data_IF_127396293004
#
_entry.id   IF_127396293004
#
_cell.length_a   1.000
_cell.length_b   1.000
_cell.length_c   1.000
_cell.angle_alpha   90.00
_cell.angle_beta   90.00
_cell.angle_gamma   90.00
#
_symmetry.space_group_name_H-M   'P 1'
#
loop_
_entity.id
_entity.type
_entity.pdbx_description
1 polymer ?
#
# COMPACT_ATOMS: atom_id res chain seq x y z
N UNK A 1 7.63 58.78 -36.00
CA UNK A 1 6.87 58.49 -34.51
C UNK A 1 6.44 57.15 -35.17
N UNK A 2 6.64 56.13 -34.56
CA UNK A 2 6.73 54.69 -35.12
C UNK A 2 5.44 53.69 -33.41
N UNK A 3 4.96 53.16 -33.98
CA UNK A 3 3.90 52.67 -33.56
C UNK A 3 4.54 50.59 -33.39
N UNK A 4 4.63 50.55 -32.09
CA UNK A 4 4.79 49.47 -31.43
C UNK A 4 3.38 48.79 -31.07
N UNK A 5 3.12 47.71 -32.29
CA UNK A 5 1.85 46.68 -32.15
C UNK A 5 2.59 45.82 -31.06
N UNK A 6 1.80 45.71 -30.20
CA UNK A 6 1.82 44.61 -29.02
C UNK A 6 1.20 43.26 -29.46
N UNK A 7 2.64 42.53 -29.64
CA UNK A 7 2.52 41.36 -29.41
C UNK A 7 1.89 40.07 -29.31
N UNK A 8 0.62 39.66 -29.32
CA UNK A 8 0.08 39.10 -28.30
C UNK A 8 0.44 37.40 -28.47
N UNK A 9 0.49 36.65 -27.62
CA UNK A 9 0.94 35.37 -27.04
C UNK A 9 -0.21 34.59 -27.79
N UNK A 10 -0.36 33.78 -28.70
CA UNK A 10 -1.53 32.47 -29.06
C UNK A 10 -0.65 31.14 -27.97
N UNK A 11 -1.45 31.39 -26.66
CA UNK A 11 -1.84 30.06 -26.24
C UNK A 11 -2.03 28.89 -26.73
N UNK A 12 -0.16 28.34 -26.84
CA UNK A 12 -0.98 26.65 -27.38
C UNK A 12 -1.61 25.46 -26.86
N UNK A 13 -2.52 25.27 -27.21
CA UNK A 13 -3.72 23.84 -26.52
C UNK A 13 -2.95 22.89 -26.92
N UNK A 14 -2.36 22.23 -25.99
CA UNK A 14 -1.95 20.72 -26.75
C UNK A 14 -2.92 19.73 -26.29
N UNK A 15 -3.51 19.17 -27.32
CA UNK A 15 -4.96 18.28 -27.09
C UNK A 15 -3.91 16.78 -27.07
N UNK A 16 -4.02 15.51 -26.07
CA UNK A 16 -4.32 14.63 -26.48
C UNK A 16 -3.09 13.65 -26.76
N UNK A 17 -2.03 13.44 -25.81
CA UNK A 17 -1.16 12.00 -26.69
C UNK A 17 -1.09 10.87 -25.42
N UNK A 18 -2.03 9.59 -25.77
CA UNK A 18 -1.78 9.02 -24.61
C UNK A 18 -0.90 7.66 -24.19
N UNK A 19 -0.09 7.59 -23.14
CA UNK A 19 0.86 6.30 -22.87
C UNK A 19 2.43 7.36 -22.78
N UNK A 20 2.58 7.90 -21.00
CA UNK A 20 4.10 7.72 -20.36
C UNK A 20 3.46 8.34 -19.16
N UNK A 21 3.80 7.53 -17.47
CA UNK A 21 4.18 8.56 -16.63
C UNK A 21 3.73 9.93 -16.41
N UNK A 22 2.75 10.49 -16.08
CA UNK A 22 1.93 11.75 -15.79
C UNK A 22 3.08 12.64 -14.95
N UNK A 23 4.56 12.86 -15.20
CA UNK A 23 5.48 13.63 -14.40
C UNK A 23 4.74 15.17 -14.40
N UNK A 24 3.72 15.14 -12.89
CA UNK A 24 3.47 16.25 -12.42
C UNK A 24 4.58 16.68 -11.97
N UNK A 25 4.76 18.31 -11.48
CA UNK A 25 6.12 18.91 -10.53
C UNK A 25 6.02 18.17 -9.30
N UNK A 26 6.96 17.94 -8.12
CA UNK A 26 7.40 17.57 -6.88
C UNK A 26 5.54 17.98 -6.04
N UNK A 27 4.57 17.51 -5.88
CA UNK A 27 3.81 18.20 -4.78
C UNK A 27 4.08 18.98 -3.85
N UNK A 28 3.53 20.40 -3.88
CA UNK A 28 3.94 21.30 -2.69
C UNK A 28 4.07 20.76 -1.67
N UNK A 29 4.89 20.92 -0.71
CA UNK A 29 4.92 20.82 0.68
C UNK A 29 3.52 21.32 0.99
N UNK A 30 3.00 20.21 1.81
CA UNK A 30 2.04 20.98 2.86
C UNK A 30 2.30 21.74 3.93
N UNK A 31 1.87 22.93 3.94
CA UNK A 31 2.56 23.70 5.39
C UNK A 31 1.81 23.61 6.29
N UNK A 32 0.99 22.67 6.72
CA UNK A 32 -0.15 22.39 7.87
C UNK A 32 -1.17 21.25 7.53
N UNK A 33 -0.31 19.77 7.48
CA UNK A 33 -1.02 18.87 7.59
C UNK A 33 -2.14 18.42 9.02
N UNK A 34 -1.31 18.93 9.83
CA UNK A 34 -2.40 18.33 11.31
C UNK A 34 -3.99 19.44 11.30
N UNK A 35 -3.66 20.82 10.89
CA UNK A 35 -4.54 21.77 11.03
C UNK A 35 -5.65 20.79 10.07
N UNK A 36 -5.29 20.81 8.89
CA UNK A 36 -6.40 20.09 7.72
C UNK A 36 -6.76 18.52 8.67
N UNK A 37 -5.83 18.12 8.75
CA UNK A 37 -6.92 16.56 9.26
C UNK A 37 -7.88 16.82 10.50
N UNK A 38 -7.51 18.19 11.51
CA UNK A 38 -8.62 17.88 12.21
C UNK A 38 -9.37 18.77 11.77
N UNK A 39 -9.66 19.62 10.84
CA UNK A 39 -10.80 20.12 10.59
C UNK A 39 -11.77 19.18 9.33
N UNK A 40 -11.20 18.13 8.71
CA UNK A 40 -11.68 16.89 8.03
C UNK A 40 -11.84 15.96 9.30
N UNK A 41 -11.57 15.76 10.46
CA UNK A 41 -12.14 14.80 11.48
C UNK A 41 -13.26 15.87 11.76
N UNK A 42 -13.13 17.08 12.37
CA UNK A 42 -14.38 17.82 11.97
C UNK A 42 -15.63 17.49 12.09
N UNK A 43 -15.79 17.54 10.40
CA UNK A 43 -16.32 16.88 9.19
C UNK A 43 -17.48 15.67 9.26
N UNK A 44 -16.40 15.10 10.07
CA UNK A 44 -16.90 13.37 10.45
C UNK A 44 -17.70 13.56 11.53
N UNK A 45 -17.82 14.61 12.14
CA UNK A 45 -18.11 14.57 13.98
C UNK A 45 -20.00 14.43 13.84
N UNK A 46 -21.01 14.57 12.38
CA UNK A 46 -22.45 13.76 12.43
C UNK A 46 -22.36 12.70 12.41
N UNK A 47 -21.57 11.86 12.08
CA UNK A 47 -21.54 10.51 11.29
C UNK A 47 -20.69 9.93 12.58
N UNK A 48 -20.51 9.91 13.61
CA UNK A 48 -19.64 9.50 15.07
C UNK A 48 -19.95 8.07 15.12
N UNK A 49 -21.40 8.17 15.02
CA UNK A 49 -22.36 6.81 15.20
C UNK A 49 -21.96 5.60 14.63
N UNK A 50 -21.93 6.17 13.02
CA UNK A 50 -21.34 5.00 12.17
C UNK A 50 -19.98 4.77 11.92
N UNK A 51 -18.67 5.63 12.89
CA UNK A 51 -18.39 5.49 12.97
C UNK A 51 -17.34 4.19 13.83
N UNK A 52 -18.23 4.70 14.95
CA UNK A 52 -18.21 3.59 16.66
C UNK A 52 -18.68 2.48 16.00
N UNK A 53 -19.83 2.44 15.14
CA UNK A 53 -20.45 1.23 14.26
C UNK A 53 -19.16 0.35 13.63
N UNK A 54 -18.42 0.95 12.71
CA UNK A 54 -17.41 0.46 11.79
C UNK A 54 -16.61 -0.05 12.32
N UNK A 55 -16.39 0.46 13.91
CA UNK A 55 -15.02 0.29 14.44
C UNK A 55 -14.81 -0.89 14.99
N UNK A 56 -16.31 -1.39 15.64
CA UNK A 56 -16.77 -2.83 16.14
C UNK A 56 -16.87 -3.54 14.72
N UNK A 57 -17.21 -3.20 13.90
CA UNK A 57 -17.25 -4.38 12.76
C UNK A 57 -15.88 -4.79 12.26
N UNK A 58 -15.08 -3.55 12.13
CA UNK A 58 -13.04 -4.03 12.05
C UNK A 58 -12.81 -4.78 12.86
N UNK A 59 -13.00 -4.38 14.51
CA UNK A 59 -12.73 -5.58 15.63
C UNK A 59 -13.15 -6.84 15.55
N UNK A 60 -14.48 -6.97 14.98
CA UNK A 60 -14.92 -8.39 14.74
C UNK A 60 -14.23 -9.35 13.27
N UNK A 61 -14.37 -8.19 12.47
CA UNK A 61 -13.50 -8.61 11.03
C UNK A 61 -11.83 -9.55 11.64
N UNK A 62 -11.49 -7.91 12.05
CA UNK A 62 -9.86 -8.46 12.23
C UNK A 62 -9.57 -9.94 13.20
N UNK A 63 -10.60 -10.07 14.08
CA UNK A 63 -10.37 -11.18 15.17
C UNK A 63 -10.52 -12.39 14.51
N UNK A 64 -11.32 -12.41 13.50
CA UNK A 64 -12.16 -13.60 12.75
C UNK A 64 -10.81 -14.04 12.08
N UNK A 65 -10.57 -13.16 11.17
CA UNK A 65 -9.28 -12.82 10.28
C UNK A 65 -7.77 -13.67 10.92
N UNK A 66 -7.39 -13.09 11.83
CA UNK A 66 -6.33 -13.09 13.02
C UNK A 66 -6.54 -14.62 13.66
N UNK A 67 -7.72 -15.38 13.55
CA UNK A 67 -7.59 -17.01 14.70
C UNK A 67 -7.78 -17.72 13.25
N UNK A 68 -7.87 -17.29 11.93
CA UNK A 68 -8.10 -18.17 10.64
C UNK A 68 -6.33 -18.99 10.74
N UNK A 69 -5.27 -17.90 10.95
CA UNK A 69 -4.11 -19.50 10.66
C UNK A 69 -4.06 -20.39 11.65
N UNK A 70 -4.45 -20.26 12.71
CA UNK A 70 -4.22 -21.13 14.01
C UNK A 70 -5.29 -22.47 13.75
N UNK A 71 -6.46 -22.06 13.05
CA UNK A 71 -7.08 -23.10 12.27
C UNK A 71 -6.64 -23.78 11.23
N UNK A 72 -5.97 -23.13 10.25
CA UNK A 72 -5.75 -23.88 9.02
C UNK A 72 -4.45 -24.79 10.18
N UNK A 73 -2.84 -24.25 11.20
CA UNK A 73 -2.27 -24.82 11.46
C UNK A 73 -2.92 -26.09 12.00
N UNK A 74 -4.11 -26.46 12.68
CA UNK A 74 -4.79 -27.15 13.20
C UNK A 74 -5.03 -28.28 11.74
N UNK A 75 -5.50 -28.07 10.68
CA UNK A 75 -5.40 -28.75 9.78
C UNK A 75 -4.71 -29.13 9.17
N UNK A 76 -3.35 -28.58 8.78
CA UNK A 76 -1.86 -28.95 8.62
C UNK A 76 -1.71 -30.29 9.56
N UNK A 77 -1.72 -30.60 10.96
CA UNK A 77 -1.62 -31.33 12.05
C UNK A 77 -2.53 -32.25 11.49
N UNK A 78 -3.54 -32.51 11.04
CA UNK A 78 -4.42 -33.39 11.07
C UNK A 78 -3.76 -34.37 10.05
N UNK A 79 -3.39 -33.61 8.72
CA UNK A 79 -2.59 -33.75 7.47
C UNK A 79 -0.73 -34.58 8.36
N UNK A 80 -0.47 -33.49 8.89
CA UNK A 80 1.10 -34.04 8.82
C UNK A 80 0.89 -35.65 10.18
N UNK A 81 -0.21 -35.91 10.66
CA UNK A 81 -0.74 -36.67 12.02
C UNK A 81 -0.88 -38.13 11.00
N UNK A 82 -1.92 -37.91 10.11
CA UNK A 82 -2.32 -38.49 9.16
C UNK A 82 -1.24 -39.99 8.64
N UNK A 83 -0.04 -38.60 7.91
CA UNK A 83 0.99 -39.29 6.91
C UNK A 83 1.70 -40.18 7.75
N UNK A 84 2.12 -39.43 9.06
CA UNK A 84 3.25 -40.21 9.73
C UNK A 84 2.35 -41.40 10.32
N UNK A 85 1.24 -41.51 10.73
CA UNK A 85 0.06 -42.44 11.44
C UNK A 85 0.48 -43.64 10.38
N UNK A 86 0.24 -43.15 9.44
CA UNK A 86 -0.02 -44.50 7.77
C UNK A 86 1.33 -45.10 7.66
N UNK A 87 2.49 -44.59 7.73
CA UNK A 87 3.63 -45.34 7.86
C UNK A 87 4.40 -45.93 9.19
N UNK A 88 3.82 -46.07 10.22
CA UNK A 88 3.82 -46.26 11.19
C UNK A 88 3.34 -48.11 11.35
N UNK A 89 4.00 -48.84 11.88
CA UNK A 89 3.28 -50.26 11.81
C UNK A 89 1.84 -50.01 12.37
N UNK A 90 0.74 -50.90 12.36
CA UNK A 90 -0.23 -50.75 12.93
C UNK A 90 -0.26 -51.86 14.38
N UNK A 91 -1.01 -51.54 15.41
CA UNK A 91 -1.15 -51.90 16.77
C UNK A 91 0.23 -51.48 17.85
N UNK A 92 0.93 -51.06 17.31
CA UNK A 92 1.96 -50.22 18.13
C UNK A 92 1.33 -48.87 19.11
N UNK A 93 1.83 -48.86 20.07
CA UNK A 93 1.83 -47.76 20.79
C UNK A 93 2.78 -46.33 19.93
N UNK A 94 2.39 -45.60 20.52
CA UNK A 94 3.15 -44.54 19.99
C UNK A 94 4.46 -44.42 20.72
N UNK A 95 4.58 -45.10 22.10
CA UNK A 95 5.83 -45.33 22.91
C UNK A 95 6.70 -45.97 21.96
N UNK A 96 5.36 -47.49 21.81
CA UNK A 96 6.68 -48.13 21.47
C UNK A 96 6.97 -48.35 19.96
N UNK A 97 6.17 -47.61 18.93
CA UNK A 97 6.67 -46.44 17.70
C UNK A 97 8.08 -45.89 18.05
N UNK A 98 7.97 -44.78 18.65
CA UNK A 98 9.26 -44.05 19.15
C UNK A 98 10.51 -44.76 19.59
N UNK A 99 10.09 -45.71 20.67
CA UNK A 99 10.99 -46.70 20.60
C UNK A 99 12.08 -47.15 19.81
N UNK A 100 10.63 -48.32 19.02
CA UNK A 100 11.82 -48.87 17.88
C UNK A 100 12.32 -47.98 16.72
N UNK A 101 11.88 -46.84 16.51
CA UNK A 101 12.48 -45.78 15.55
C UNK A 101 14.04 -45.30 16.35
N UNK A 102 13.99 -45.29 17.29
CA UNK A 102 15.44 -44.64 17.93
C UNK A 102 16.00 -46.02 18.17
N UNK A 103 15.66 -47.65 18.41
CA UNK A 103 16.67 -48.60 17.74
C UNK A 103 16.82 -48.78 16.54
N UNK A 104 16.16 -48.32 16.00
CA UNK A 104 16.75 -48.26 14.30
C UNK A 104 17.73 -47.08 13.91
N UNK A 105 18.07 -46.30 14.92
CA UNK A 105 18.99 -44.65 14.47
C UNK A 105 17.94 -43.42 13.88
N UNK A 106 16.85 -44.13 13.98
CA UNK A 106 15.97 -42.77 13.38
C UNK A 106 15.39 -41.92 14.13
N UNK A 107 16.54 -41.48 14.98
CA UNK A 107 16.62 -40.37 16.51
C UNK A 107 15.36 -39.51 15.84
N UNK A 108 15.74 -38.66 14.82
CA UNK A 108 15.20 -36.98 14.02
C UNK A 108 13.45 -37.51 14.40
N UNK A 109 13.61 -39.12 13.23
CA UNK A 109 12.05 -39.29 13.17
C UNK A 109 10.69 -39.53 14.53
N UNK A 110 11.56 -40.15 15.77
CA UNK A 110 11.28 -40.34 17.06
C UNK A 110 10.69 -39.27 17.33
N UNK A 111 11.77 -38.12 17.32
CA UNK A 111 11.55 -36.86 17.99
C UNK A 111 10.51 -36.60 17.53
N UNK A 112 9.73 -35.94 16.19
CA UNK A 112 8.86 -35.78 15.58
C UNK A 112 7.66 -36.35 15.73
N UNK A 113 7.67 -37.89 15.80
CA UNK A 113 6.97 -38.50 16.27
C UNK A 113 6.44 -38.65 17.54
N UNK A 114 7.37 -37.87 18.35
CA UNK A 114 6.77 -37.69 20.29
C UNK A 114 6.42 -36.36 20.63
N UNK A 115 6.17 -35.54 19.61
CA UNK A 115 5.64 -34.13 19.38
C UNK A 115 4.45 -33.99 18.86
N UNK A 116 4.06 -35.16 17.95
CA UNK A 116 3.04 -34.97 17.36
C UNK A 116 1.92 -36.09 17.57
N UNK A 117 0.93 -35.90 17.36
CA UNK A 117 -0.72 -36.67 17.70
C UNK A 117 -1.25 -38.31 16.88
N UNK A 118 0.10 -38.90 16.79
CA UNK A 118 0.07 -39.62 15.80
C UNK A 118 -0.69 -40.78 16.30
N UNK A 119 -1.72 -41.71 15.46
CA UNK A 119 -1.93 -42.96 15.44
C UNK A 119 -1.13 -43.95 15.13
N UNK A 120 -0.45 -44.92 15.35
CA UNK A 120 0.04 -45.83 14.27
C UNK A 120 -1.36 -46.81 13.57
N UNK A 121 -0.65 -47.07 12.35
CA UNK A 121 -1.49 -47.13 11.47
C UNK A 121 -3.10 -46.60 11.03
N UNK A 122 -3.02 -45.37 11.72
CA UNK A 122 -4.25 -44.66 10.76
C UNK A 122 -3.72 -43.46 10.26
N UNK A 123 -4.75 -43.45 8.77
CA UNK A 123 -4.27 -42.96 8.06
C UNK A 123 -4.94 -40.86 8.17
N UNK A 124 -5.16 -40.33 7.40
CA UNK A 124 -5.98 -39.17 7.56
C UNK A 124 -6.92 -39.09 7.74
N UNK A 125 -8.00 -38.28 8.70
CA UNK A 125 -9.00 -38.38 9.41
C UNK A 125 -9.56 -37.42 8.36
N UNK A 126 -10.15 -37.89 7.30
CA UNK A 126 -10.51 -36.70 6.14
C UNK A 126 -12.32 -35.86 6.71
N UNK A 127 -12.58 -36.94 7.49
CA UNK A 127 -13.58 -36.39 8.44
C UNK A 127 -13.96 -34.81 9.28
N UNK A 128 -12.41 -35.72 10.47
CA UNK A 128 -12.12 -34.67 10.49
C UNK A 128 -11.23 -33.36 10.26
N UNK A 129 -10.48 -33.27 8.91
CA UNK A 129 -10.15 -32.49 8.20
C UNK A 129 -11.48 -31.53 7.11
N UNK A 130 -12.42 -32.02 7.34
CA UNK A 130 -13.16 -31.54 6.78
C UNK A 130 -13.81 -30.59 7.60
N UNK A 131 -13.83 -30.58 8.50
CA UNK A 131 -14.44 -30.10 10.21
C UNK A 131 -13.61 -28.65 10.07
N UNK A 132 -12.66 -29.46 10.39
CA UNK A 132 -10.93 -27.85 10.42
C UNK A 132 -11.93 -26.68 9.37
N UNK A 133 -11.57 -27.45 8.40
CA UNK A 133 -11.53 -26.59 6.88
C UNK A 133 -13.21 -26.14 6.72
N UNK A 134 -14.10 -26.67 6.89
CA UNK A 134 -15.45 -26.31 6.87
C UNK A 134 -15.80 -24.62 7.70
N UNK A 135 -14.18 -25.06 9.05
CA UNK A 135 -14.75 -24.35 10.04
C UNK A 135 -14.01 -22.78 9.73
N UNK A 136 -12.73 -23.50 9.01
CA UNK A 136 -11.80 -22.04 8.57
C UNK A 136 -13.15 -21.52 7.42
N UNK A 137 -12.98 -22.17 6.86
CA UNK A 137 -14.52 -21.41 5.75
C UNK A 137 -14.84 -20.49 6.10
N UNK A 138 -15.95 -21.16 7.33
CA UNK A 138 -17.05 -19.89 7.60
C UNK A 138 -16.32 -18.79 8.40
N UNK A 139 -14.51 -18.91 9.26
CA UNK A 139 -14.52 -17.64 9.93
C UNK A 139 -14.17 -17.18 8.84
N UNK A 140 -13.56 -17.27 7.89
CA UNK A 140 -13.14 -16.44 6.53
C UNK A 140 -14.24 -15.69 5.84
N UNK A 141 -15.67 -16.22 5.97
CA UNK A 141 -16.74 -16.06 5.63
C UNK A 141 -17.61 -14.58 6.17
N UNK A 142 -17.35 -15.31 7.75
CA UNK A 142 -17.73 -14.06 8.80
C UNK A 142 -16.94 -12.57 8.66
N UNK A 143 -15.79 -13.12 8.73
CA UNK A 143 -14.76 -11.91 8.53
C UNK A 143 -14.62 -11.05 7.54
N UNK A 144 -15.46 -11.50 6.06
CA UNK A 144 -15.34 -10.88 4.92
C UNK A 144 -17.09 -10.15 4.93
N UNK A 145 -17.58 -10.70 5.85
CA UNK A 145 -19.08 -10.17 5.74
C UNK A 145 -18.65 -9.25 6.52
N UNK A 146 -18.48 -9.08 7.67
CA UNK A 146 -18.19 -8.27 8.16
C UNK A 146 -17.14 -6.74 7.87
N UNK A 147 -16.37 -6.78 7.07
CA UNK A 147 -15.24 -6.38 6.39
C UNK A 147 -16.07 -5.56 5.52
N UNK A 148 -16.96 -6.04 4.57
CA UNK A 148 -17.97 -6.01 3.23
C UNK A 148 -18.89 -5.22 4.20
N UNK A 149 -19.40 -5.28 4.94
CA UNK A 149 -20.96 -4.10 5.79
C UNK A 149 -19.73 -2.82 6.52
N UNK A 150 -18.72 -2.99 7.22
CA UNK A 150 -17.70 -1.76 7.14
C UNK A 150 -17.37 -1.01 6.31
N UNK A 151 -16.95 -1.79 4.85
CA UNK A 151 -16.64 -0.84 4.16
C UNK A 151 -18.21 -0.34 3.33
N UNK A 152 -18.76 -0.33 3.26
CA UNK A 152 -20.30 -0.31 2.56
C UNK A 152 -20.64 1.16 3.71
N UNK A 153 -20.43 0.76 5.04
CA UNK A 153 -21.37 2.05 5.94
C UNK A 153 -19.95 3.34 5.73
N UNK A 154 -18.60 2.99 6.10
CA UNK A 154 -17.44 3.90 5.43
C UNK A 154 -17.60 4.86 4.04
N UNK A 155 -18.59 3.53 3.03
CA UNK A 155 -18.47 4.40 1.98
C UNK A 155 -19.17 5.86 1.93
N UNK A 156 -20.55 5.04 2.64
CA UNK A 156 -21.43 6.05 2.72
C UNK A 156 -21.22 7.40 4.08
N UNK A 157 -20.18 7.29 4.53
CA UNK A 157 -19.83 7.90 5.76
C UNK A 157 -18.97 9.27 4.86
N UNK A 158 -17.93 8.94 3.96
CA UNK A 158 -17.64 9.35 2.84
C UNK A 158 -17.82 10.56 2.00
N UNK A 159 -19.05 9.77 1.11
CA UNK A 159 -19.86 10.52 0.39
C UNK A 159 -20.23 11.23 0.82
N UNK A 160 -21.28 10.89 2.10
CA UNK A 160 -22.18 12.62 2.94
C UNK A 160 -21.16 13.48 3.21
N UNK A 161 -19.84 13.25 3.39
CA UNK A 161 -18.57 14.18 4.15
C UNK A 161 -18.45 15.14 2.95
N UNK A 162 -18.24 14.19 1.69
CA UNK A 162 -17.72 15.18 0.62
C UNK A 162 -18.34 15.68 -0.13
N UNK A 163 -20.43 15.34 -0.46
CA UNK A 163 -21.27 16.29 -0.78
C UNK A 163 -21.22 17.62 0.36
N UNK A 164 -21.52 17.36 1.78
CA UNK A 164 -21.10 18.37 2.22
C UNK A 164 -19.89 19.78 1.99
N UNK A 165 -18.91 18.91 1.78
CA UNK A 165 -17.64 19.78 1.16
C UNK A 165 -17.58 20.53 -0.24
N UNK A 166 -18.75 19.93 -1.17
CA UNK A 166 -19.09 20.02 -2.30
C UNK A 166 -19.66 21.55 -2.52
N UNK A 167 -21.05 21.07 -1.59
CA UNK A 167 -21.77 22.59 -1.06
C UNK A 167 -20.89 23.75 -0.82
N UNK A 168 -20.11 23.50 0.73
CA UNK A 168 -19.58 24.91 0.75
C UNK A 168 -18.47 25.31 -0.05
N UNK A 169 -17.84 24.44 -1.32
CA UNK A 169 -16.55 24.81 -1.86
C UNK A 169 -18.01 25.69 -2.90
N UNK A 170 -19.00 25.03 -3.49
CA UNK A 170 -19.66 26.00 -4.31
C UNK A 170 -20.37 27.21 -3.88
N UNK A 171 -20.59 27.44 -2.71
CA UNK A 171 -21.32 28.74 -1.84
C UNK A 171 -20.34 29.31 -1.67
N UNK A 172 -19.21 28.95 -1.29
CA UNK A 172 -18.03 29.96 -1.52
C UNK A 172 -17.55 30.39 -2.66
N UNK A 173 -17.50 29.90 -3.50
CA UNK A 173 -17.10 30.15 -5.06
C UNK A 173 -18.46 31.46 -5.84
N UNK A 174 -19.62 30.99 -5.08
CA UNK A 174 -20.20 32.24 -5.57
C UNK A 174 -20.66 33.12 -5.02
N UNK A 175 -19.69 33.20 -4.19
CA UNK A 175 -19.55 34.63 -3.02
C UNK A 175 -18.18 35.48 -3.32
N UNK A 176 -17.11 34.71 -4.25
CA UNK A 176 -15.42 35.59 -4.50
C UNK A 176 -16.14 36.42 -5.49
N UNK A 177 -15.14 37.75 -5.27
CA UNK A 177 -15.14 38.80 -6.20
C UNK A 177 -14.01 38.23 -7.34
N UNK A 178 -14.63 38.93 -8.55
CA UNK A 178 -14.43 38.71 -9.99
C UNK A 178 -13.05 38.64 -10.31
N UNK A 179 -12.46 39.70 -9.67
CA UNK A 179 -10.91 39.41 -8.96
C UNK A 179 -10.02 38.35 -9.25
N UNK A 180 -11.06 37.58 -8.06
CA UNK A 180 -10.23 35.71 -7.64
C UNK A 180 -9.97 35.67 -8.83
N UNK A 181 -11.06 35.25 -9.83
CA UNK A 181 -11.57 34.28 -11.08
C UNK A 181 -10.30 34.81 -12.15
N UNK A 182 -10.08 36.22 -11.85
CA UNK A 182 -8.91 36.95 -13.09
C UNK A 182 -7.80 36.54 -12.62
N UNK A 183 -7.85 36.11 -11.58
CA UNK A 183 -5.97 36.17 -11.11
C UNK A 183 -5.53 34.92 -10.97
N UNK A 184 -6.39 33.77 -11.75
CA UNK A 184 -6.38 32.42 -11.03
C UNK A 184 -6.97 31.60 -12.63
N UNK A 185 -5.78 30.43 -12.96
CA UNK A 185 -6.44 30.01 -13.91
C UNK A 185 -7.25 29.16 -13.95
N UNK A 186 -8.51 29.12 -14.83
CA UNK A 186 -9.95 28.82 -14.86
C UNK A 186 -9.93 26.93 -14.44
N UNK A 187 -8.69 26.01 -15.72
CA UNK A 187 -8.63 24.83 -15.07
C UNK A 187 -8.19 24.32 -13.82
N UNK A 188 -7.37 25.16 -12.96
CA UNK A 188 -6.83 25.74 -11.56
C UNK A 188 -7.75 25.02 -10.81
N UNK A 189 -8.84 26.03 -10.88
CA UNK A 189 -10.56 26.55 -9.99
C UNK A 189 -11.06 24.99 -10.40
N UNK A 190 -11.23 24.31 -11.93
CA UNK A 190 -11.87 23.49 -11.68
C UNK A 190 -11.38 22.37 -11.55
N UNK A 191 -10.15 21.63 -11.15
CA UNK A 191 -9.25 20.94 -10.86
C UNK A 191 -9.30 20.86 -9.33
N UNK A 192 -9.34 21.99 -8.54
CA UNK A 192 -9.53 22.01 -7.53
C UNK A 192 -11.13 21.88 -6.31
N UNK A 193 -12.22 21.90 -7.73
CA UNK A 193 -13.44 21.39 -7.02
C UNK A 193 -14.15 20.17 -7.25
N UNK A 194 -13.09 19.72 -8.33
CA UNK A 194 -13.28 18.22 -9.18
C UNK A 194 -12.69 17.23 -8.35
N UNK A 195 -10.88 17.47 -8.77
CA UNK A 195 -9.97 16.23 -8.55
C UNK A 195 -9.76 16.41 -6.88
N UNK A 196 -9.38 17.49 -6.44
CA UNK A 196 -9.17 17.52 -4.88
C UNK A 196 -10.41 17.12 -3.95
N UNK A 197 -11.48 17.67 -4.79
CA UNK A 197 -12.18 17.02 -3.53
C UNK A 197 -12.78 15.13 -3.87
N UNK A 198 -12.37 15.01 -5.06
CA UNK A 198 -12.57 13.08 -4.91
C UNK A 198 -11.23 12.46 -4.35
N UNK A 199 -10.43 13.53 -4.35
CA UNK A 199 -9.11 12.57 -3.71
C UNK A 199 -8.82 12.48 -2.10
N UNK A 200 -10.00 14.01 -1.47
CA UNK A 200 -10.31 14.00 -0.22
C UNK A 200 -11.52 12.67 0.48
N UNK A 201 -12.12 12.48 -1.15
CA UNK A 201 -13.10 11.08 -1.10
C UNK A 201 -12.69 10.07 -0.48
N UNK A 202 -11.70 9.24 -1.68
CA UNK A 202 -11.16 8.23 -2.34
C UNK A 202 -10.49 8.18 -0.43
N UNK A 203 -9.31 9.46 -0.20
CA UNK A 203 -8.85 9.13 0.91
C UNK A 203 -9.86 8.82 2.21
N UNK A 204 -10.88 9.46 2.56
CA UNK A 204 -11.47 9.46 3.51
C UNK A 204 -12.19 7.71 3.53
N UNK A 205 -12.38 7.34 2.66
CA UNK A 205 -12.98 6.02 2.08
C UNK A 205 -12.13 4.72 2.85
N UNK A 206 -10.80 4.82 1.85
CA UNK A 206 -9.92 3.90 2.38
C UNK A 206 -9.16 4.19 3.55
N UNK A 207 -8.46 5.54 3.28
CA UNK A 207 -7.02 5.64 4.54
C UNK A 207 -8.10 5.29 5.80
N UNK A 208 -9.56 5.97 6.12
CA UNK A 208 -9.85 5.79 6.97
C UNK A 208 -10.16 4.37 7.48
N UNK A 209 -10.76 3.75 6.72
CA UNK A 209 -10.83 2.12 6.58
C UNK A 209 -9.49 1.19 7.04
N UNK A 210 -8.72 1.40 6.34
CA UNK A 210 -7.65 1.14 6.42
C UNK A 210 -6.84 1.33 7.51
N UNK A 211 -6.84 2.73 8.43
CA UNK A 211 -6.20 2.98 9.86
C UNK A 211 -6.46 1.80 10.67
N UNK A 212 -8.07 2.34 10.83
CA UNK A 212 -8.94 1.57 11.50
C UNK A 212 -8.59 -0.30 11.48
N UNK A 213 -8.44 -0.98 10.45
CA UNK A 213 -8.21 -1.93 9.80
C UNK A 213 -6.83 -2.63 10.41
N UNK A 214 -5.77 -1.85 10.15
CA UNK A 214 -4.36 -2.36 9.96
C UNK A 214 -3.73 -2.01 11.59
N UNK A 215 -4.12 -1.12 12.27
CA UNK A 215 -4.29 -0.78 13.76
C UNK A 215 -4.53 -1.72 14.30
N UNK A 216 -6.12 -2.35 13.82
CA UNK A 216 -6.61 -3.50 15.21
C UNK A 216 -5.87 -4.86 14.24
N UNK A 217 -5.28 -5.60 13.09
CA UNK A 217 -4.47 -6.27 12.59
C UNK A 217 -3.54 -6.55 13.93
N UNK A 218 -2.85 -4.87 13.34
CA UNK A 218 -1.25 -5.19 14.64
C UNK A 218 -1.58 -5.83 15.50
N UNK A 219 -2.20 -4.73 15.90
CA UNK A 219 -2.69 -5.65 17.81
C UNK A 219 -3.26 -6.87 17.56
N UNK A 220 -4.11 -7.22 17.33
CA UNK A 220 -4.70 -8.57 17.10
C UNK A 220 -3.48 -9.68 16.74
N UNK A 221 -3.07 -9.48 16.10
CA UNK A 221 -2.02 -10.48 15.83
C UNK A 221 -0.66 -10.80 16.77
N UNK A 222 -0.29 -9.26 16.79
CA UNK A 222 0.47 -9.53 17.79
C UNK A 222 -0.25 -9.89 19.49
N UNK A 223 -1.13 -9.67 19.75
CA UNK A 223 -1.65 -10.29 20.55
C UNK A 223 -2.04 -11.93 21.01
N UNK A 224 -2.52 -12.37 19.42
CA UNK A 224 -2.48 -13.89 19.12
C UNK A 224 -1.31 -14.56 18.94
N UNK A 225 -0.13 -13.93 18.69
CA UNK A 225 1.23 -14.42 18.66
C UNK A 225 1.69 -14.92 19.87
N UNK A 226 1.60 -13.40 20.71
CA UNK A 226 2.17 -13.65 22.28
C UNK A 226 1.19 -14.97 23.28
N UNK A 227 -0.02 -14.90 22.55
CA UNK A 227 -0.96 -15.82 23.54
C UNK A 227 -0.62 -17.62 22.88
N UNK A 228 0.00 -17.50 21.59
CA UNK A 228 0.04 -19.20 21.20
C UNK A 228 1.38 -19.41 21.88
N UNK A 229 2.51 -18.13 21.19
CA UNK A 229 4.26 -18.51 21.46
C UNK A 229 4.56 -17.28 21.82
N UNK A 230 4.74 -17.12 23.36
CA UNK A 230 5.60 -16.00 23.63
C UNK A 230 7.01 -16.01 23.01
N UNK A 231 7.63 -16.65 22.95
CA UNK A 231 8.98 -16.77 22.10
C UNK A 231 8.79 -16.33 20.76
N UNK A 232 7.83 -16.50 19.96
CA UNK A 232 7.77 -16.48 18.35
C UNK A 232 7.02 -14.93 18.28
N UNK A 233 6.57 -14.64 19.25
CA UNK A 233 5.96 -13.29 19.74
C UNK A 233 7.06 -12.33 20.16
N UNK A 234 7.95 -12.45 20.71
CA UNK A 234 9.30 -11.81 20.90
C UNK A 234 9.79 -11.59 19.63
N UNK A 235 10.89 -12.87 19.13
CA UNK A 235 11.46 -12.76 18.17
C UNK A 235 10.59 -11.59 16.93
N UNK A 236 10.02 -11.84 16.71
CA UNK A 236 8.98 -11.34 15.99
C UNK A 236 8.99 -9.51 16.13
N UNK A 237 8.64 -9.26 17.25
CA UNK A 237 8.63 -8.03 18.29
C UNK A 237 9.87 -7.65 17.72
N UNK A 238 11.07 -7.89 17.67
CA UNK A 238 12.87 -7.21 17.48
C UNK A 238 12.72 -7.43 16.23
N UNK A 239 12.71 -8.75 15.25
CA UNK A 239 12.72 -8.74 13.81
C UNK A 239 12.25 -7.74 12.62
N UNK A 240 11.19 -7.80 13.31
CA UNK A 240 9.90 -6.32 12.69
C UNK A 240 10.27 -5.10 12.60
N UNK A 241 11.07 -4.72 13.85
CA UNK A 241 11.21 -2.67 13.71
C UNK A 241 13.03 -2.67 13.26
N UNK A 242 12.85 -4.11 13.66
CA UNK A 242 14.99 -3.97 13.08
C UNK A 242 14.87 -4.19 11.06
N UNK A 243 13.98 -5.02 11.25
CA UNK A 243 13.53 -4.99 9.25
C UNK A 243 13.30 -3.20 8.53
N UNK A 244 11.88 -2.63 9.80
CA UNK A 244 11.75 -1.59 8.86
C UNK A 244 13.09 -0.38 9.32
N UNK A 245 14.00 -0.32 10.47
CA UNK A 245 15.35 0.28 10.41
C UNK A 245 16.01 0.08 9.38
N UNK A 246 15.98 -1.30 8.74
CA UNK A 246 17.49 -1.37 7.96
C UNK A 246 16.67 -0.47 6.34
N UNK A 247 15.01 -1.04 6.01
CA UNK A 247 14.53 -0.29 5.07
C UNK A 247 14.58 1.23 4.67
N UNK A 248 14.53 1.98 6.34
CA UNK A 248 14.03 2.98 6.59
C UNK A 248 15.34 3.41 5.93
N UNK A 249 16.97 3.56 6.67
CA UNK A 249 17.90 3.77 6.18
C UNK A 249 18.58 3.34 4.76
N UNK A 250 18.13 2.47 3.96
CA UNK A 250 17.93 2.31 2.68
C UNK A 250 17.23 3.13 1.71
N UNK A 251 16.00 3.35 2.30
CA UNK A 251 15.55 3.91 1.46
C UNK A 251 15.78 5.70 1.90
N UNK A 252 15.96 6.02 2.82
CA UNK A 252 16.50 7.41 2.89
C UNK A 252 18.01 7.48 2.03
N UNK A 253 18.60 6.78 1.79
CA UNK A 253 19.78 6.78 0.71
C UNK A 253 19.18 6.75 -0.55
N UNK A 254 18.66 6.02 -0.90
CA UNK A 254 17.71 6.01 -2.31
C UNK A 254 17.46 7.26 -2.73
N UNK A 255 15.87 7.80 -1.73
CA UNK A 255 15.12 9.03 -2.22
C UNK A 255 16.31 10.13 -2.67
N UNK A 256 17.70 10.07 -1.83
CA UNK A 256 18.18 11.07 -2.32
C UNK A 256 19.07 10.78 -3.76
N UNK A 257 19.28 9.89 -3.91
CA UNK A 257 19.74 9.75 -5.41
C UNK A 257 18.66 9.55 -6.49
N UNK A 258 16.86 9.53 -6.05
CA UNK A 258 15.86 9.38 -7.08
C UNK A 258 15.71 11.17 -6.81
N UNK A 259 15.94 11.75 -5.79
CA UNK A 259 15.89 13.70 -6.15
C UNK A 259 17.33 14.15 -7.21
N UNK A 260 18.09 13.34 -7.49
CA UNK A 260 19.18 13.51 -7.98
C UNK A 260 18.65 13.29 -9.90
N UNK A 261 18.26 12.19 -9.73
CA UNK A 261 17.50 11.55 -10.93
C UNK A 261 16.88 12.34 -11.89
N UNK A 262 15.19 12.57 -10.89
CA UNK A 262 14.64 13.65 -10.99
C UNK A 262 14.78 15.00 -11.98
N UNK A 263 15.72 15.33 -11.38
CA UNK A 263 16.49 16.91 -11.09
C UNK A 263 17.21 16.86 -13.23
N UNK A 264 17.68 15.59 -12.65
CA UNK A 264 18.51 15.10 -14.18
C UNK A 264 17.62 15.01 -15.22
N UNK A 265 16.69 14.02 -15.34
CA UNK A 265 15.47 14.09 -16.40
C UNK A 265 15.38 15.68 -16.63
N UNK A 266 14.47 16.43 -15.87
CA UNK A 266 14.33 18.00 -15.78
C UNK A 266 15.21 18.74 -16.95
N UNK A 267 16.53 18.89 -16.61
CA UNK A 267 17.66 19.18 -16.89
C UNK A 267 17.75 18.67 -18.75
N UNK A 268 17.89 17.28 -18.25
CA UNK A 268 17.79 16.55 -20.26
C UNK A 268 16.40 16.65 -21.35
N UNK A 269 15.13 16.60 -20.40
CA UNK A 269 13.70 17.13 -20.85
C UNK A 269 14.02 18.53 -21.65
N UNK A 270 14.58 19.52 -20.68
CA UNK A 270 14.53 21.09 -21.15
C UNK A 270 15.34 21.20 -21.90
N UNK A 271 16.78 20.27 -22.27
CA UNK A 271 17.37 20.48 -23.76
C UNK A 271 16.89 19.68 -24.73
N UNK A 272 15.96 18.59 -24.35
CA UNK A 272 14.82 17.88 -25.64
C UNK A 272 14.18 18.87 -26.16
N UNK A 273 13.25 19.55 -25.34
CA UNK A 273 12.17 20.93 -25.63
C UNK A 273 13.16 21.67 -26.49
N UNK A 274 13.93 22.79 -25.92
CA UNK A 274 15.09 23.61 -26.43
C UNK A 274 15.29 23.00 -28.25
N UNK A 275 15.80 22.09 -27.95
CA UNK A 275 16.41 21.39 -29.09
C UNK A 275 15.60 21.03 -30.75
N UNK A 276 14.41 20.41 -29.77
CA UNK A 276 12.95 20.37 -31.18
C UNK A 276 12.32 21.76 -31.00
N UNK A 277 12.38 22.62 -30.32
CA UNK A 277 11.90 23.91 -30.50
C UNK A 277 12.57 24.72 -31.37
N UNK A 278 13.57 24.61 -31.04
CA UNK A 278 14.90 25.59 -32.09
C UNK A 278 15.50 24.63 -33.09
N UNK A 279 14.92 23.58 -33.29
CA UNK A 279 15.50 22.55 -34.60
C UNK A 279 16.54 23.51 -35.92
N UNK A 280 15.16 24.67 -36.65
CA UNK A 280 15.72 25.53 -37.74
C UNK A 280 17.17 26.26 -37.02
N UNK A 281 17.19 26.57 -36.55
CA UNK A 281 18.40 27.26 -35.55
C UNK A 281 19.57 26.57 -35.45
N UNK A 282 19.50 24.89 -35.02
CA UNK A 282 20.61 24.69 -35.27
C UNK A 282 21.00 24.16 -35.87
N UNK A 283 20.09 23.62 -37.27
CA UNK A 283 20.56 23.32 -38.34
C UNK A 283 21.34 24.53 -39.07
N UNK A 284 20.69 26.18 -38.93
CA UNK A 284 21.48 27.28 -39.77
C UNK A 284 22.72 27.43 -39.18
N UNK A 285 22.89 27.30 -38.27
CA UNK A 285 24.35 27.51 -37.27
C UNK A 285 25.24 26.22 -36.88
N UNK A 286 24.88 25.37 -37.76
CA UNK A 286 25.40 24.12 -37.69
C UNK A 286 25.88 23.59 -36.56
N UNK A 287 25.38 23.35 -35.43
CA UNK A 287 25.62 23.12 -34.07
C UNK A 287 25.19 21.95 -33.31
N UNK A 288 25.09 20.99 -34.45
CA UNK A 288 23.63 19.45 -34.34
C UNK A 288 24.70 19.11 -33.56
N UNK A 289 26.59 18.88 -33.73
CA UNK A 289 27.34 17.98 -33.20
C UNK A 289 27.13 18.20 -31.86
N UNK A 290 27.46 19.40 -31.12
CA UNK A 290 27.63 20.62 -29.74
C UNK A 290 26.09 20.00 -29.39
N UNK A 291 25.02 19.72 -30.21
CA UNK A 291 23.44 19.48 -29.50
C UNK A 291 23.71 17.90 -28.48
N UNK A 292 24.21 17.09 -29.51
CA UNK A 292 24.59 15.45 -29.29
C UNK A 292 26.00 15.56 -28.36
N UNK A 293 26.45 16.23 -28.42
CA UNK A 293 27.38 16.30 -27.07
C UNK A 293 26.52 16.34 -25.87
N UNK A 294 26.02 17.75 -25.62
CA UNK A 294 25.39 18.23 -24.66
C UNK A 294 24.25 16.84 -24.16
N UNK A 295 23.52 16.69 -24.75
CA UNK A 295 22.81 15.12 -25.05
C UNK A 295 23.35 14.52 -24.04
N UNK A 296 24.35 13.56 -24.52
CA UNK A 296 25.09 12.98 -24.42
C UNK A 296 25.78 13.15 -22.96
N UNK A 297 26.18 14.30 -22.77
CA UNK A 297 26.65 14.51 -21.53
C UNK A 297 25.51 14.19 -20.28
N UNK A 298 24.42 14.79 -20.55
CA UNK A 298 23.08 15.05 -19.59
C UNK A 298 22.52 13.55 -19.43
N UNK A 299 22.52 12.87 -20.36
CA UNK A 299 22.42 11.22 -20.39
C UNK A 299 22.83 10.36 -19.78
N UNK A 300 24.10 10.96 -19.71
CA UNK A 300 25.08 9.93 -18.71
C UNK A 300 25.04 10.10 -17.56
N UNK A 301 24.93 11.37 -17.07
CA UNK A 301 24.62 11.94 -15.92
C UNK A 301 23.12 11.72 -15.11
N UNK A 302 22.25 11.08 -16.13
CA UNK A 302 21.20 10.58 -15.70
C UNK A 302 21.28 9.18 -15.51
N UNK A 303 22.06 8.48 -16.22
CA UNK A 303 22.45 7.39 -16.30
C UNK A 303 22.48 6.97 -14.92
N UNK A 304 23.71 7.06 -14.58
CA UNK A 304 24.50 7.19 -13.09
C UNK A 304 23.83 7.74 -11.98
N UNK A 305 22.87 8.67 -12.26
CA UNK A 305 22.00 9.25 -11.26
C UNK A 305 20.65 7.92 -10.96
N UNK A 306 20.37 7.52 -11.80
CA UNK A 306 19.68 6.08 -12.09
C UNK A 306 19.85 4.64 -11.89
N UNK A 307 21.24 4.34 -11.98
CA UNK A 307 22.03 3.50 -11.58
C UNK A 307 21.94 3.32 -10.37
N UNK A 308 22.57 4.25 -9.65
CA UNK A 308 22.86 4.75 -8.64
C UNK A 308 21.42 4.45 -7.32
N UNK A 309 20.54 5.00 -7.86
CA UNK A 309 19.07 5.42 -6.85
C UNK A 309 18.46 3.71 -7.36
N UNK A 310 18.36 2.73 -8.26
CA UNK A 310 18.03 1.67 -8.53
C UNK A 310 18.87 0.62 -7.40
N UNK A 311 20.27 0.64 -7.67
CA UNK A 311 21.26 -0.41 -7.17
C UNK A 311 20.50 -0.20 -5.56
N UNK A 312 20.61 1.38 -5.13
CA UNK A 312 20.56 1.58 -3.46
C UNK A 312 18.72 1.00 -3.07
N UNK A 313 17.91 1.18 -3.62
CA UNK A 313 16.39 0.61 -3.64
C UNK A 313 16.35 -1.12 -3.57
N UNK A 314 17.69 -1.48 -4.30
CA UNK A 314 17.12 -3.12 -4.71
C UNK A 314 16.87 -3.77 -5.95
#
# INVERSE_FOLDING_TARGET
MAQRGALVRPGGRGFGGGGMFGMGPPPAKTKDVGKTLRQLLGRLGPERVLIVVSAVLALGSVAFSVIGPKIIGNATNVIFDGVLGKSLPAGLTKAQAVALLRAHGQNQIADLISGANVVPGHGIDFTMLGQILGLAALVYLLSALLNWALAYIMAGVAQRTVFGLRQDVEAKMARLPLKYFDSHPHGDLLSRVTNDIDNISTTLQQGMTQILTSTLTIVGVLAVMVWISPLLGIVALVTVPLSILVTVLVARRSQKQFAAQWARTGTLNGHVEQMHTGHALVQVFGRRRKAIDEFNQQNQALYEASFRAQFLSG
#
